data_IF_839788691037
#
_entry.id   IF_839788691037
#
_cell.length_a   1.000
_cell.length_b   1.000
_cell.length_c   1.000
_cell.angle_alpha   90.00
_cell.angle_beta   90.00
_cell.angle_gamma   90.00
#
_symmetry.space_group_name_H-M   'P 1'
#
loop_
_entity.id
_entity.type
_entity.pdbx_description
1 polymer ?
#
# COMPACT_ATOMS: atom_id res chain seq x y z
N UNK A 1 20.65 15.83 42.72
CA UNK A 1 20.48 16.94 42.20
C UNK A 1 20.16 16.28 40.84
N UNK A 2 18.88 15.84 40.39
CA UNK A 2 18.24 15.93 39.00
C UNK A 2 19.22 14.99 38.11
N UNK A 3 19.16 13.57 37.57
CA UNK A 3 18.32 13.43 36.67
C UNK A 3 18.12 14.31 35.10
N UNK A 4 18.91 14.39 34.26
CA UNK A 4 17.97 14.88 33.06
C UNK A 4 17.93 13.48 32.47
N UNK A 5 17.05 13.30 32.15
CA UNK A 5 16.28 12.91 30.83
C UNK A 5 16.09 14.09 29.94
N UNK A 6 16.53 13.65 28.64
CA UNK A 6 16.05 14.36 27.36
C UNK A 6 16.36 13.21 26.34
N UNK A 7 16.17 12.06 25.36
CA UNK A 7 15.82 12.29 24.27
C UNK A 7 16.82 12.33 23.14
N UNK A 8 17.02 11.53 22.79
CA UNK A 8 18.08 11.10 21.42
C UNK A 8 16.82 10.61 20.50
N UNK A 9 15.84 11.49 20.50
CA UNK A 9 15.15 11.10 18.97
C UNK A 9 15.92 10.30 17.90
N UNK A 10 16.33 9.28 18.08
CA UNK A 10 16.75 8.86 16.47
C UNK A 10 15.81 8.78 15.27
N UNK A 11 15.89 9.86 14.50
CA UNK A 11 14.97 9.30 13.33
C UNK A 11 15.46 8.35 12.50
N UNK A 12 15.05 7.30 12.27
CA UNK A 12 15.20 5.67 12.04
C UNK A 12 14.39 6.15 10.38
N UNK A 13 15.21 6.75 9.58
CA UNK A 13 15.18 6.66 8.09
C UNK A 13 15.69 5.43 7.95
N UNK A 14 15.01 4.54 7.03
CA UNK A 14 15.91 3.17 7.00
C UNK A 14 16.31 3.47 5.17
N UNK A 15 17.09 3.16 4.84
CA UNK A 15 18.32 3.75 3.83
C UNK A 15 17.96 2.18 3.07
N UNK A 16 17.58 2.18 1.75
CA UNK A 16 17.41 0.91 0.91
C UNK A 16 18.57 0.63 0.59
N UNK A 17 18.83 -0.47 -0.75
CA UNK A 17 19.83 -0.86 -1.06
C UNK A 17 20.12 -0.27 -2.03
N UNK A 18 19.57 0.84 -2.56
CA UNK A 18 19.82 1.92 -3.74
C UNK A 18 19.97 3.11 -2.88
N UNK A 19 20.44 3.27 -1.79
CA UNK A 19 21.11 4.70 -1.04
C UNK A 19 19.51 5.84 -0.56
N UNK A 20 17.99 5.58 -0.50
CA UNK A 20 16.98 6.38 -1.12
C UNK A 20 16.54 5.89 0.35
N UNK A 21 16.11 7.39 1.06
CA UNK A 21 15.88 8.35 2.02
C UNK A 21 14.35 7.21 2.21
N UNK A 22 13.91 6.22 2.90
CA UNK A 22 12.21 5.63 2.68
C UNK A 22 11.83 5.96 4.30
N UNK A 23 10.48 6.29 4.11
CA UNK A 23 10.10 6.38 5.34
C UNK A 23 9.75 5.33 6.14
N UNK A 24 9.88 5.32 7.56
CA UNK A 24 9.08 4.04 8.72
C UNK A 24 7.63 3.46 7.83
N UNK A 25 6.90 4.22 7.06
CA UNK A 25 5.54 3.62 6.63
C UNK A 25 5.73 3.32 5.04
N UNK A 26 7.04 2.99 4.66
CA UNK A 26 7.31 2.42 3.26
C UNK A 26 7.04 1.51 2.73
N UNK A 27 7.16 0.00 4.07
CA UNK A 27 6.87 -1.13 3.56
C UNK A 27 4.84 -1.10 3.72
N UNK A 28 4.41 -0.36 4.27
CA UNK A 28 2.54 -0.32 4.32
C UNK A 28 2.59 0.55 2.91
N UNK A 29 3.10 1.30 2.39
CA UNK A 29 2.59 1.92 1.40
C UNK A 29 2.90 0.81 0.04
N UNK A 30 3.96 0.45 -0.16
CA UNK A 30 4.21 -0.71 -1.00
C UNK A 30 3.20 -2.18 -1.01
N UNK A 31 2.86 -2.04 0.59
CA UNK A 31 1.87 -3.19 0.56
C UNK A 31 0.33 -3.04 -0.12
N UNK A 32 -0.23 -1.34 0.40
CA UNK A 32 -1.27 -1.06 -0.14
C UNK A 32 -0.96 -0.40 -1.45
N UNK A 33 0.07 -0.47 -2.52
CA UNK A 33 -0.20 -0.83 -3.87
C UNK A 33 -0.10 -1.86 -4.29
N UNK A 34 0.58 -2.73 -3.92
CA UNK A 34 0.15 -4.20 -4.28
C UNK A 34 -1.06 -4.61 -4.08
N UNK A 35 -2.02 -4.55 -2.73
CA UNK A 35 -3.49 -4.48 -2.55
C UNK A 35 -4.61 -3.60 -3.69
N UNK A 36 -4.05 -2.91 -4.17
CA UNK A 36 -4.27 -2.01 -5.38
C UNK A 36 -4.58 -2.79 -6.37
N UNK A 37 -3.41 -2.78 -7.06
CA UNK A 37 -3.11 -3.78 -7.68
C UNK A 37 -3.88 -5.10 -7.81
N UNK A 38 -3.64 -5.76 -6.57
CA UNK A 38 -4.76 -7.28 -6.63
C UNK A 38 -6.28 -7.28 -7.06
N UNK A 39 -6.98 -6.07 -6.96
CA UNK A 39 -7.58 -5.73 -6.89
C UNK A 39 -8.68 -4.89 -7.55
N UNK A 40 -7.95 -4.57 -8.59
CA UNK A 40 -7.93 -3.57 -10.10
C UNK A 40 -8.32 -1.89 -9.36
N UNK A 41 -8.02 -1.68 -8.19
CA UNK A 41 -8.14 -0.70 -7.59
C UNK A 41 -7.39 0.40 -7.92
N UNK A 42 -7.96 1.75 -8.23
CA UNK A 42 -7.24 3.03 -8.22
C UNK A 42 -7.05 3.67 -6.86
N UNK A 43 -5.83 4.66 -6.81
CA UNK A 43 -5.94 5.17 -6.01
C UNK A 43 -7.13 5.99 -5.19
N UNK A 44 -8.00 6.12 -6.18
CA UNK A 44 -9.08 7.42 -6.29
C UNK A 44 -10.11 6.41 -5.28
N UNK A 45 -10.23 5.02 -5.93
CA UNK A 45 -11.30 4.46 -5.43
C UNK A 45 -11.13 4.01 -4.00
N UNK A 46 -9.83 3.75 -3.27
CA UNK A 46 -9.34 3.81 -2.05
C UNK A 46 -9.30 5.09 -1.49
N UNK A 47 -9.47 5.79 -1.99
CA UNK A 47 -9.47 7.73 -1.18
C UNK A 47 -11.63 7.21 -0.85
N UNK A 48 -12.15 6.95 -1.78
CA UNK A 48 -13.72 6.82 -1.95
C UNK A 48 -13.68 5.69 -0.51
N UNK A 49 -13.11 4.90 -0.47
CA UNK A 49 -13.49 3.43 0.65
C UNK A 49 -13.11 4.01 1.68
N UNK A 50 -11.81 4.54 2.26
CA UNK A 50 -11.24 4.55 3.15
C UNK A 50 -11.21 6.16 3.93
N UNK A 51 -11.71 6.86 2.87
CA UNK A 51 -11.90 8.67 3.23
C UNK A 51 -10.50 8.92 3.41
N UNK A 52 -9.46 8.54 3.17
CA UNK A 52 -8.26 9.00 3.36
C UNK A 52 -7.77 9.90 2.23
N UNK A 53 -7.31 10.93 2.35
CA UNK A 53 -6.77 11.63 1.07
C UNK A 53 -5.63 10.91 0.53
N UNK A 54 -5.35 10.71 -1.06
CA UNK A 54 -4.11 10.48 -1.91
C UNK A 54 -2.91 10.58 -1.25
N UNK A 55 -2.87 12.06 -0.54
CA UNK A 55 -1.75 13.11 -0.77
C UNK A 55 -0.92 12.26 0.91
N UNK A 56 -2.10 11.98 1.78
CA UNK A 56 -1.71 11.35 2.74
C UNK A 56 -0.97 9.68 2.68
N UNK A 57 -1.60 8.92 2.02
CA UNK A 57 -0.94 7.53 1.54
C UNK A 57 0.63 7.83 0.49
N UNK A 58 0.42 8.88 -0.33
CA UNK A 58 1.61 8.98 -1.23
C UNK A 58 2.59 9.55 0.14
N UNK A 59 2.65 10.37 0.97
CA UNK A 59 3.51 10.72 2.31
C UNK A 59 4.10 9.73 2.86
N UNK A 60 3.27 8.49 3.01
CA UNK A 60 3.82 7.29 3.47
C UNK A 60 5.40 6.72 3.10
N UNK A 61 5.21 6.83 1.94
CA UNK A 61 6.85 6.87 1.30
C UNK A 61 7.89 7.35 1.40
N UNK A 62 7.75 8.66 1.77
CA UNK A 62 8.76 9.59 2.09
C UNK A 62 8.98 10.29 3.39
N UNK A 63 7.60 10.45 3.99
CA UNK A 63 7.50 10.83 5.25
C UNK A 63 8.63 10.06 6.45
N UNK A 64 9.39 11.12 6.84
CA UNK A 64 10.10 10.83 8.14
C UNK A 64 9.14 10.04 9.76
N UNK A 65 8.16 10.29 9.53
CA UNK A 65 7.33 10.16 11.29
C UNK A 65 6.40 9.25 10.23
N UNK A 66 5.68 8.26 11.48
CA UNK A 66 4.56 7.18 11.61
C UNK A 66 3.51 7.97 10.98
N UNK A 67 2.57 7.11 10.16
CA UNK A 67 1.26 7.96 10.12
C UNK A 67 0.37 7.44 11.42
N UNK A 68 -0.81 8.51 11.71
CA UNK A 68 -1.64 8.02 12.59
C UNK A 68 -2.20 6.83 12.51
N UNK A 69 -2.52 6.03 13.80
CA UNK A 69 -2.84 4.48 13.35
C UNK A 69 -4.33 4.58 13.16
N UNK A 70 -4.94 5.28 13.22
CA UNK A 70 -6.71 5.86 12.69
C UNK A 70 -7.13 5.54 11.07
N UNK A 71 -5.36 6.35 10.29
CA UNK A 71 -5.51 6.22 9.33
C UNK A 71 -5.19 5.22 8.17
N UNK A 72 -3.92 4.20 9.32
CA UNK A 72 -3.77 3.33 8.85
C UNK A 72 -4.90 2.25 8.72
N UNK A 73 -5.03 2.02 9.92
CA UNK A 73 -6.47 1.11 10.29
C UNK A 73 -7.77 1.55 8.91
N UNK A 74 -8.13 2.50 8.94
CA UNK A 74 -8.70 3.00 7.98
C UNK A 74 -8.79 2.56 6.40
N UNK A 75 -7.30 2.25 6.09
CA UNK A 75 -6.88 2.19 4.86
C UNK A 75 -6.82 0.70 4.83
N UNK A 76 -6.28 -0.02 5.66
CA UNK A 76 -6.57 -1.67 5.60
C UNK A 76 -8.02 -1.83 6.03
N UNK A 77 -8.91 -1.31 6.44
CA UNK A 77 -10.45 -1.92 6.28
C UNK A 77 -10.91 -1.83 4.91
N UNK A 78 -10.07 -0.78 4.35
CA UNK A 78 -10.88 -0.91 3.07
C UNK A 78 -10.41 -2.02 2.10
N UNK A 79 -8.95 -1.87 2.19
CA UNK A 79 -8.25 -3.01 1.41
C UNK A 79 -8.27 -4.49 2.23
N UNK A 80 -9.00 -5.02 3.30
CA UNK A 80 -8.81 -6.03 3.76
C UNK A 80 -7.49 -6.59 4.88
N UNK A 81 -6.53 -5.90 5.14
CA UNK A 81 -5.01 -6.05 5.48
C UNK A 81 -5.67 -6.00 7.03
N UNK A 82 -5.18 -7.24 7.57
CA UNK A 82 -5.41 -7.13 9.15
C UNK A 82 -4.65 -5.84 9.70
N UNK A 83 -5.20 -5.22 10.67
CA UNK A 83 -5.23 -4.20 11.01
C UNK A 83 -3.36 -4.65 12.13
N UNK A 84 -3.20 -5.04 12.41
CA UNK A 84 -1.87 -5.10 13.53
C UNK A 84 -0.77 -5.71 12.41
N UNK A 85 -1.24 -6.08 10.97
CA UNK A 85 -0.07 -6.34 10.04
C UNK A 85 0.20 -4.81 9.16
N UNK A 86 -1.18 -4.13 8.73
CA UNK A 86 -0.89 -2.62 9.03
C UNK A 86 0.05 -1.56 9.32
N UNK A 87 -0.43 -1.72 10.83
CA UNK A 87 0.15 -1.02 12.12
C UNK A 87 1.77 -1.52 12.01
N UNK A 88 2.40 -2.71 11.90
CA UNK A 88 3.72 -2.73 11.96
C UNK A 88 4.32 -2.65 10.50
N UNK A 89 3.78 -3.11 9.40
CA UNK A 89 4.53 -1.82 8.37
C UNK A 89 4.07 -0.64 8.25
N UNK A 90 3.44 0.51 9.17
CA UNK A 90 3.72 1.53 9.12
C UNK A 90 4.82 2.13 10.08
N UNK A 91 5.53 1.18 10.38
CA UNK A 91 6.26 0.80 12.03
C UNK A 91 6.02 1.62 13.27
N UNK A 92 4.43 1.36 13.65
CA UNK A 92 3.63 1.84 14.69
C UNK A 92 3.76 0.86 15.67
N UNK A 93 3.64 -0.53 15.11
CA UNK A 93 4.37 -1.40 16.03
C UNK A 93 5.45 -1.72 16.48
N UNK A 94 6.52 -1.95 17.18
CA UNK A 94 7.76 -2.94 17.21
C UNK A 94 7.37 -4.12 16.61
N UNK A 95 7.95 -4.98 15.67
CA UNK A 95 8.02 -6.09 15.53
C UNK A 95 8.42 -6.92 16.59
N UNK A 96 7.99 -7.48 17.54
CA UNK A 96 7.84 -8.53 18.24
C UNK A 96 7.82 -9.38 18.11
N UNK A 97 8.84 -10.85 17.89
CA UNK A 97 8.89 -12.07 17.00
C UNK A 97 7.54 -12.83 17.70
N UNK A 98 6.77 -12.77 16.76
CA UNK A 98 5.27 -13.71 16.78
C UNK A 98 5.70 -14.99 17.14
N UNK A 99 4.94 -15.46 18.23
CA UNK A 99 4.60 -16.91 18.51
C UNK A 99 3.36 -17.34 17.44
N UNK A 100 3.35 -17.84 16.03
CA UNK A 100 2.89 -18.63 15.50
C UNK A 100 1.38 -18.60 16.24
N UNK A 101 0.33 -17.68 15.60
CA UNK A 101 -0.68 -18.21 15.60
C UNK A 101 -0.91 -19.26 14.58
N UNK A 102 -1.16 -20.56 15.12
CA UNK A 102 -1.37 -21.87 14.65
C UNK A 102 -2.66 -21.62 14.85
N UNK A 103 -3.97 -21.12 14.54
CA UNK A 103 -5.37 -21.30 14.52
C UNK A 103 -6.41 -21.09 13.39
N UNK A 104 -6.63 -22.17 12.66
CA UNK A 104 -7.52 -22.06 11.86
C UNK A 104 -6.89 -21.40 10.28
N UNK A 105 -6.80 -22.58 9.23
CA UNK A 105 -6.55 -21.78 7.83
C UNK A 105 -7.36 -22.14 6.92
N UNK A 106 -8.35 -22.71 7.99
CA UNK A 106 -9.94 -23.17 6.39
C UNK A 106 -10.48 -22.40 5.86
N UNK A 107 -11.14 -21.06 6.75
CA UNK A 107 -12.40 -20.05 6.07
C UNK A 107 -11.71 -18.94 4.87
N UNK A 108 -10.16 -18.38 5.36
CA UNK A 108 -9.67 -17.41 4.67
C UNK A 108 -8.90 -18.06 2.87
N UNK A 109 -8.74 -18.90 3.47
CA UNK A 109 -8.03 -19.55 1.86
C UNK A 109 -9.40 -20.02 0.78
N UNK A 110 -10.22 -20.74 1.62
CA UNK A 110 -11.49 -21.05 0.79
C UNK A 110 -12.20 -19.70 0.30
N UNK A 111 -12.16 -18.60 0.57
CA UNK A 111 -12.60 -17.36 0.59
C UNK A 111 -11.76 -16.72 -0.56
N UNK A 112 -10.49 -16.45 -0.31
CA UNK A 112 -9.59 -16.39 -1.20
C UNK A 112 -9.42 -17.18 -2.39
N UNK A 113 -9.64 -18.66 -2.59
CA UNK A 113 -9.98 -19.52 -3.70
C UNK A 113 -11.53 -19.24 -4.33
N UNK A 114 -12.59 -18.79 -3.80
CA UNK A 114 -13.63 -18.32 -4.31
C UNK A 114 -13.68 -17.02 -4.88
N UNK A 115 -12.82 -16.18 -4.89
CA UNK A 115 -12.50 -15.23 -5.25
C UNK A 115 -11.91 -15.20 -6.46
N UNK A 116 -10.55 -15.80 -6.28
CA UNK A 116 -9.87 -16.26 -7.61
C UNK A 116 -10.25 -17.14 -8.64
N UNK A 117 -11.60 -18.20 -8.55
CA UNK A 117 -12.47 -18.83 -9.26
C UNK A 117 -13.36 -17.88 -9.47
N UNK A 118 -14.12 -17.17 -9.08
CA UNK A 118 -14.82 -15.95 -9.96
C UNK A 118 -14.50 -14.77 -10.57
N UNK A 119 -12.65 -14.26 -10.49
CA UNK A 119 -11.84 -13.51 -11.28
C UNK A 119 -11.89 -14.33 -12.60
N UNK A 120 -11.60 -15.87 -12.09
CA UNK A 120 -10.79 -16.92 -13.82
C UNK A 120 -12.53 -17.12 -14.75
N UNK A 121 -13.44 -17.10 -13.50
CA UNK A 121 -14.80 -17.06 -14.65
C UNK A 121 -15.09 -15.91 -15.33
N UNK A 122 -14.96 -14.66 -14.88
CA UNK A 122 -14.99 -13.48 -15.06
C UNK A 122 -13.82 -13.34 -16.40
N UNK A 123 -12.82 -13.64 -16.64
CA UNK A 123 -11.75 -13.46 -17.76
C UNK A 123 -12.07 -14.41 -18.31
N UNK A 124 -12.37 -15.56 -18.08
CA UNK A 124 -12.95 -16.53 -18.91
C UNK A 124 -13.88 -16.38 -19.64
N UNK A 125 -14.98 -15.40 -19.63
CA UNK A 125 -16.21 -14.64 -20.26
C UNK A 125 -15.89 -13.76 -21.30
N UNK A 126 -14.53 -12.52 -21.00
CA UNK A 126 -13.77 -12.21 -21.79
C UNK A 126 -13.64 -12.62 -23.16
N UNK A 127 -14.04 -12.40 -24.15
CA UNK A 127 -13.55 -12.50 -25.73
C UNK A 127 -11.49 -12.43 -25.37
N UNK A 128 -10.02 -13.43 -25.72
CA UNK A 128 -9.28 -13.10 -25.81
C UNK A 128 -8.78 -11.66 -26.56
N UNK A 129 -9.54 -11.27 -27.72
CA UNK A 129 -9.84 -9.55 -28.36
C UNK A 129 -10.03 -8.47 -26.57
N UNK A 130 -10.58 -8.52 -26.54
CA UNK A 130 -10.90 -7.85 -25.33
C UNK A 130 -10.33 -7.56 -23.74
N UNK A 131 -9.87 -9.53 -23.83
CA UNK A 131 -8.35 -8.90 -22.77
C UNK A 131 -7.61 -8.41 -23.19
N UNK A 132 -7.42 -8.70 -24.39
CA UNK A 132 -5.52 -8.65 -24.82
C UNK A 132 -5.66 -6.91 -25.07
N UNK A 133 -7.28 -6.32 -25.43
CA UNK A 133 -7.67 -4.75 -25.41
C UNK A 133 -7.08 -4.37 -23.91
N UNK A 134 -8.43 -5.04 -22.79
CA UNK A 134 -7.79 -4.40 -21.48
C UNK A 134 -6.41 -4.64 -20.74
N UNK A 135 -5.64 -5.21 -21.37
CA UNK A 135 -4.15 -5.24 -20.60
C UNK A 135 -3.68 -4.48 -21.70
N UNK A 136 -3.72 -4.28 -22.46
CA UNK A 136 -3.14 -2.78 -23.50
C UNK A 136 -3.14 -1.70 -22.72
N UNK A 137 -4.66 -1.56 -22.51
CA UNK A 137 -5.04 -0.34 -21.78
C UNK A 137 -4.62 -0.29 -20.48
N UNK A 138 -4.70 -1.21 -19.39
CA UNK A 138 -4.77 -1.13 -18.34
C UNK A 138 -2.75 -0.72 -18.46
N UNK A 139 -1.88 -1.25 -19.49
CA UNK A 139 -0.69 -1.31 -19.24
C UNK A 139 0.00 0.33 -19.34
N UNK A 140 -0.76 0.48 -20.54
CA UNK A 140 -0.69 2.04 -20.77
C UNK A 140 -1.14 2.99 -19.73
N UNK A 141 -2.35 2.77 -18.68
CA UNK A 141 -2.39 4.11 -18.17
C UNK A 141 -1.58 3.14 -16.47
N UNK A 142 -0.85 2.29 -16.64
CA UNK A 142 0.25 1.49 -16.26
C UNK A 142 1.76 2.49 -15.63
N UNK A 143 1.63 2.82 -17.59
CA UNK A 143 3.03 3.72 -17.63
C UNK A 143 2.55 5.31 -17.25
N UNK A 144 1.89 5.39 -17.65
CA UNK A 144 1.59 6.45 -17.52
C UNK A 144 1.46 7.04 -15.93
N UNK A 145 0.95 6.54 -15.40
CA UNK A 145 0.62 6.43 -13.86
C UNK A 145 1.81 6.46 -13.22
N UNK A 146 3.24 5.35 -13.84
CA UNK A 146 4.77 5.63 -13.39
C UNK A 146 5.08 6.27 -13.66
N UNK A 147 4.93 7.44 -14.85
CA UNK A 147 5.26 8.53 -15.46
C UNK A 147 4.84 9.61 -14.53
N UNK A 148 3.53 9.73 -14.13
CA UNK A 148 3.17 10.98 -13.65
C UNK A 148 3.73 10.84 -11.96
N UNK A 149 3.67 9.53 -11.62
CA UNK A 149 4.53 9.21 -9.93
C UNK A 149 6.17 9.51 -10.34
N UNK A 150 6.80 9.21 -11.33
CA UNK A 150 8.01 10.04 -11.51
C UNK A 150 8.19 11.25 -11.65
N UNK A 151 7.06 11.77 -12.12
CA UNK A 151 7.80 13.50 -12.53
C UNK A 151 6.84 14.06 -11.10
N UNK A 152 6.42 13.44 -10.17
CA UNK A 152 6.11 14.11 -9.19
C UNK A 152 7.19 13.66 -7.75
N UNK A 153 7.88 13.08 -8.12
CA UNK A 153 9.03 12.83 -7.65
C UNK A 153 10.33 13.54 -8.04
N UNK A 154 10.17 13.58 -9.36
CA UNK A 154 11.37 14.48 -10.06
C UNK A 154 10.98 16.18 -10.13
N UNK A 155 10.13 16.61 -9.37
CA UNK A 155 9.41 18.27 -8.67
C UNK A 155 9.04 19.15 -9.86
N UNK A 156 8.73 18.60 -10.98
CA UNK A 156 8.31 19.20 -12.61
C UNK A 156 6.48 19.28 -12.76
N UNK A 157 6.27 20.46 -12.88
CA UNK A 157 4.87 20.97 -12.74
C UNK A 157 4.28 20.15 -14.40
N UNK A 158 2.74 19.68 -14.16
CA UNK A 158 2.38 19.13 -15.47
C UNK A 158 2.14 20.37 -16.48
N UNK A 159 2.45 20.06 -17.57
CA UNK A 159 2.31 20.64 -18.67
C UNK A 159 1.09 20.33 -18.93
N UNK A 160 0.15 21.23 -19.07
CA UNK A 160 -0.94 21.66 -19.84
C UNK A 160 -0.95 21.88 -20.87
N UNK A 161 -1.65 21.17 -21.91
CA UNK A 161 -1.89 21.37 -22.85
C UNK A 161 -3.18 22.09 -23.29
#
# INVERSE_FOLDING_TARGET
MADSMQRATTDFVSRDVQGNVQGPAHPLFEAVQRALATKGWTVSELWRRSGVARSTITQWATQPRPPQSATVIAVADALGIAHEEALRLAGILESEPQPSSAGRPDVEDERLAALQAELEATLSKMSPRDRARWEAEMRREEVERLERWRRLLDGQPPISD
#
